data_IF_987600966086
#
_entry.id   IF_987600966086
#
_cell.length_a   1.000
_cell.length_b   1.000
_cell.length_c   1.000
_cell.angle_alpha   90.00
_cell.angle_beta   90.00
_cell.angle_gamma   90.00
#
_symmetry.space_group_name_H-M   'P 1'
#
loop_
_entity.id
_entity.type
_entity.pdbx_description
1 polymer ?
#
# COMPACT_ATOMS: atom_id res chain seq x y z
N UNK A 1 6.82 27.99 23.19
CA UNK A 1 6.24 27.81 22.00
C UNK A 1 4.93 27.14 22.35
N UNK A 2 4.27 27.47 21.40
CA UNK A 2 2.48 26.85 21.26
C UNK A 2 2.78 25.55 20.60
N UNK A 3 1.93 24.58 21.27
CA UNK A 3 2.07 23.17 21.09
C UNK A 3 1.33 23.25 19.25
N UNK A 4 0.59 23.75 18.72
CA UNK A 4 -0.36 24.19 17.63
C UNK A 4 0.75 24.86 16.61
N UNK A 5 2.41 25.43 16.96
CA UNK A 5 3.09 25.84 16.33
C UNK A 5 4.24 24.19 15.97
N UNK A 6 4.28 23.05 16.81
CA UNK A 6 4.94 22.25 16.71
C UNK A 6 4.12 21.57 15.93
N UNK A 7 2.84 21.25 15.74
CA UNK A 7 2.05 20.53 14.99
C UNK A 7 2.13 20.58 13.35
N UNK A 8 2.32 22.62 13.42
CA UNK A 8 2.23 22.83 12.09
C UNK A 8 3.61 22.73 11.70
N UNK A 9 4.50 22.57 12.55
CA UNK A 9 6.04 21.97 11.68
C UNK A 9 6.17 20.87 11.43
N UNK A 10 5.95 20.17 11.84
CA UNK A 10 5.87 18.52 11.77
C UNK A 10 4.92 17.84 10.77
N UNK A 11 3.55 18.76 10.47
CA UNK A 11 2.81 17.98 9.53
C UNK A 11 2.16 18.66 8.26
N UNK A 12 2.13 17.99 7.30
CA UNK A 12 1.76 18.83 6.19
C UNK A 12 0.75 19.65 6.47
N UNK A 13 0.47 20.84 6.15
CA UNK A 13 -0.40 21.97 6.12
C UNK A 13 -1.99 21.31 6.05
N UNK A 14 -2.15 20.85 5.22
CA UNK A 14 -3.85 20.15 5.05
C UNK A 14 -4.13 18.73 6.29
N UNK A 15 -3.03 17.82 7.24
CA UNK A 15 -3.13 17.37 8.38
C UNK A 15 -3.25 18.09 9.64
N UNK A 16 -2.38 18.93 9.41
CA UNK A 16 -2.28 19.98 10.58
C UNK A 16 -3.88 20.67 10.82
N UNK A 17 -4.40 21.46 9.93
CA UNK A 17 -5.57 22.19 9.31
C UNK A 17 -6.75 20.87 10.02
N UNK A 18 -6.85 19.88 9.43
CA UNK A 18 -7.84 19.19 10.03
C UNK A 18 -8.10 18.31 11.42
N UNK A 19 -7.01 18.77 11.70
CA UNK A 19 -6.46 18.35 12.78
C UNK A 19 -7.24 19.61 14.02
N UNK A 20 -7.00 20.58 13.43
CA UNK A 20 -7.27 22.08 14.44
C UNK A 20 -8.89 21.95 14.45
N UNK A 21 -9.33 21.82 13.17
CA UNK A 21 -10.92 21.53 12.74
C UNK A 21 -11.93 20.69 13.72
N UNK A 22 -11.18 19.61 14.42
CA UNK A 22 -11.31 18.74 15.39
C UNK A 22 -11.09 19.19 16.58
N UNK A 23 -10.09 20.27 17.16
CA UNK A 23 -9.59 20.99 18.35
C UNK A 23 -9.00 20.21 18.55
N UNK A 24 -8.17 19.10 17.68
CA UNK A 24 -6.70 18.23 18.06
C UNK A 24 -5.84 19.52 18.08
N UNK A 25 -5.34 20.67 19.01
CA UNK A 25 -4.64 21.25 18.80
C UNK A 25 -3.69 21.09 19.90
N UNK A 26 -3.22 20.15 20.69
CA UNK A 26 -2.35 19.30 21.50
C UNK A 26 -1.37 18.14 21.06
N UNK A 27 -0.15 17.86 21.05
CA UNK A 27 0.11 16.47 21.17
C UNK A 27 -0.22 15.60 22.39
N UNK A 28 -0.60 15.81 23.26
CA UNK A 28 -1.71 14.73 24.10
C UNK A 28 -2.52 14.33 23.53
N UNK A 29 -3.41 15.36 22.56
CA UNK A 29 -4.82 14.87 21.93
C UNK A 29 -4.74 14.18 20.77
N UNK A 30 -3.42 14.49 19.95
CA UNK A 30 -3.23 13.16 19.30
C UNK A 30 -2.58 11.84 19.57
N UNK A 31 -2.21 11.97 20.89
CA UNK A 31 -1.85 10.54 21.55
C UNK A 31 -3.10 9.59 21.96
N UNK A 32 -4.20 10.40 22.83
CA UNK A 32 -5.27 10.02 23.07
C UNK A 32 -6.35 9.49 21.97
N UNK A 33 -6.25 10.03 20.41
CA UNK A 33 -7.32 9.66 19.45
C UNK A 33 -6.36 8.72 18.76
N UNK A 34 -5.26 8.40 18.92
CA UNK A 34 -4.84 7.39 18.00
C UNK A 34 -4.93 6.18 18.70
N UNK A 35 -5.78 5.05 17.83
CA UNK A 35 -5.40 5.02 16.01
C UNK A 35 -6.55 5.72 15.46
N UNK A 36 -7.94 5.15 15.95
CA UNK A 36 -9.12 5.29 15.07
C UNK A 36 -9.62 6.61 14.96
N UNK A 37 -9.43 7.01 15.94
CA UNK A 37 -9.96 8.43 16.45
C UNK A 37 -9.17 9.39 15.48
N UNK A 38 -7.94 9.43 15.18
CA UNK A 38 -7.60 9.97 14.01
C UNK A 38 -7.86 9.77 12.57
N UNK A 39 -8.10 8.33 12.15
CA UNK A 39 -8.57 7.60 11.25
C UNK A 39 -9.88 8.54 10.73
N UNK A 40 -10.95 8.39 11.91
CA UNK A 40 -12.12 9.12 11.81
C UNK A 40 -12.52 10.73 11.55
N UNK A 41 -11.02 11.63 11.39
CA UNK A 41 -11.48 12.86 11.37
C UNK A 41 -10.78 13.12 9.96
N UNK A 42 -12.45 14.42 9.72
CA UNK A 42 -12.40 14.11 8.18
C UNK A 42 -10.77 14.92 7.26
N UNK A 43 -10.62 14.49 5.98
CA UNK A 43 -9.15 15.38 5.64
C UNK A 43 -8.33 14.30 5.73
N UNK A 44 -8.35 13.54 7.35
CA UNK A 44 -7.26 12.73 7.69
C UNK A 44 -7.75 11.51 6.81
N UNK A 45 -6.68 11.23 5.20
CA UNK A 45 -6.91 9.89 4.63
C UNK A 45 -5.20 9.17 4.76
N UNK A 46 -5.25 7.84 4.71
CA UNK A 46 -4.24 7.14 4.94
C UNK A 46 -2.51 7.44 4.62
N UNK A 47 -2.21 8.62 3.76
CA UNK A 47 -1.25 9.22 3.89
C UNK A 47 -0.98 9.98 4.76
N UNK A 48 -1.84 10.98 5.18
CA UNK A 48 -2.21 12.30 6.11
C UNK A 48 -1.66 11.55 7.69
N UNK A 49 -2.48 10.91 7.74
CA UNK A 49 -2.44 9.24 9.03
C UNK A 49 -0.82 9.15 9.01
N UNK A 50 -0.16 8.18 7.67
CA UNK A 50 1.44 7.99 8.10
C UNK A 50 2.04 8.71 8.57
N UNK A 51 1.93 10.36 7.88
CA UNK A 51 2.64 11.74 8.61
C UNK A 51 2.64 11.17 9.79
N UNK A 52 1.25 11.76 10.65
CA UNK A 52 1.16 11.93 12.24
C UNK A 52 2.00 10.84 12.76
N UNK A 53 1.46 9.49 12.35
CA UNK A 53 2.69 8.51 12.95
C UNK A 53 4.31 8.73 13.03
N UNK A 54 4.90 9.18 11.58
CA UNK A 54 6.12 9.69 11.40
C UNK A 54 6.37 10.47 12.45
N UNK A 55 5.73 11.68 12.77
CA UNK A 55 6.03 12.55 13.59
C UNK A 55 6.05 12.42 15.00
N UNK A 56 5.05 11.42 15.53
CA UNK A 56 4.55 11.72 16.95
C UNK A 56 5.00 9.99 17.56
N UNK A 57 4.59 9.21 16.50
CA UNK A 57 4.74 7.45 17.16
C UNK A 57 5.93 6.91 16.47
N UNK A 58 7.49 7.63 16.29
CA UNK A 58 8.26 7.21 15.98
C UNK A 58 8.62 5.66 16.35
N UNK A 59 8.71 4.58 15.20
CA UNK A 59 8.60 2.93 15.22
C UNK A 59 7.00 2.22 15.16
N UNK A 60 6.62 3.14 16.05
CA UNK A 60 4.64 2.53 15.62
C UNK A 60 4.56 2.95 14.65
N UNK A 61 3.57 1.37 14.11
CA UNK A 61 2.89 1.92 12.84
C UNK A 61 1.39 0.76 12.79
N UNK A 62 0.18 1.48 12.83
CA UNK A 62 -0.88 0.71 12.78
C UNK A 62 -0.96 0.40 12.02
N UNK A 63 -1.28 -1.28 11.82
CA UNK A 63 -1.59 -1.88 10.50
C UNK A 63 -3.54 -2.15 10.85
N UNK A 64 -4.23 -1.85 10.03
CA UNK A 64 -5.43 -2.04 9.65
C UNK A 64 -5.78 -3.15 9.08
N UNK A 65 -5.92 -4.36 9.70
CA UNK A 65 -6.00 -5.57 9.23
C UNK A 65 -7.68 -5.48 10.33
N UNK A 66 -8.64 -6.39 8.62
CA UNK A 66 -8.33 -8.11 8.84
C UNK A 66 -8.32 -8.92 7.37
N UNK A 67 -6.62 -9.14 7.61
CA UNK A 67 -6.33 -9.70 6.72
C UNK A 67 -6.90 -11.15 6.27
N UNK A 68 -8.15 -10.70 5.23
CA UNK A 68 -9.19 -12.47 5.33
C UNK A 68 -9.46 -12.46 4.17
N UNK A 69 -8.70 -11.45 3.00
CA UNK A 69 -8.76 -11.92 1.57
C UNK A 69 -8.34 -13.29 1.20
N UNK A 70 -8.66 -14.63 1.71
CA UNK A 70 -8.42 -15.82 1.04
C UNK A 70 -8.99 -15.82 -0.34
N UNK A 71 -7.52 -15.83 -0.95
CA UNK A 71 -7.37 -15.94 -2.42
C UNK A 71 -8.19 -16.79 -3.05
N UNK A 72 -9.06 -16.69 -3.54
CA UNK A 72 -10.37 -17.98 -4.09
C UNK A 72 -9.65 -18.53 -5.21
N UNK A 73 -10.36 -19.81 -4.86
CA UNK A 73 -9.47 -21.01 -5.30
C UNK A 73 -9.19 -20.68 -7.15
N UNK A 74 -10.05 -19.65 -7.85
CA UNK A 74 -9.39 -19.13 -9.37
C UNK A 74 -8.10 -18.97 -9.58
N UNK A 75 -7.31 -18.91 -8.29
CA UNK A 75 -6.11 -18.94 -9.20
C UNK A 75 -5.89 -20.13 -9.46
N UNK A 76 -5.92 -21.09 -8.62
CA UNK A 76 -4.83 -22.55 -9.31
C UNK A 76 -6.25 -23.29 -10.10
N UNK A 77 -6.92 -22.80 -10.88
CA UNK A 77 -7.95 -23.23 -11.83
C UNK A 77 -7.39 -22.77 -12.77
N UNK A 78 -7.04 -21.56 -13.26
CA UNK A 78 -6.69 -21.51 -14.09
C UNK A 78 -5.12 -21.52 -14.57
N UNK A 79 -4.26 -21.66 -14.11
CA UNK A 79 -3.06 -22.82 -13.84
C UNK A 79 -3.08 -23.57 -14.50
N UNK A 80 -4.14 -24.54 -13.56
CA UNK A 80 -4.12 -26.34 -13.94
C UNK A 80 -4.67 -26.23 -15.89
N UNK A 81 -5.85 -25.51 -16.48
CA UNK A 81 -6.07 -25.26 -17.58
C UNK A 81 -5.63 -24.79 -18.33
N UNK A 82 -4.61 -23.99 -17.93
CA UNK A 82 -3.04 -23.44 -19.39
C UNK A 82 -2.48 -25.06 -19.47
N UNK A 83 -2.10 -25.08 -18.02
CA UNK A 83 -1.26 -26.51 -18.11
C UNK A 83 -1.65 -27.50 -18.84
N UNK A 84 -3.20 -27.78 -18.86
CA UNK A 84 -3.78 -28.79 -20.20
C UNK A 84 -3.68 -28.02 -21.40
N UNK A 85 -3.39 -27.17 -21.14
CA UNK A 85 -3.70 -26.48 -22.86
C UNK A 85 -2.39 -26.64 -23.82
N UNK A 86 -0.88 -26.33 -22.59
CA UNK A 86 0.15 -26.03 -23.49
C UNK A 86 0.98 -27.37 -23.44
N UNK A 87 0.48 -28.73 -23.79
CA UNK A 87 1.02 -30.21 -23.94
C UNK A 87 0.80 -29.97 -25.73
N UNK A 88 0.73 -29.48 -26.10
CA UNK A 88 0.43 -29.68 -27.90
C UNK A 88 1.16 -28.82 -28.62
N UNK A 89 2.22 -27.45 -28.03
CA UNK A 89 3.12 -27.55 -28.64
C UNK A 89 4.64 -28.09 -28.01
N UNK A 90 4.20 -29.43 -29.41
CA UNK A 90 5.54 -29.97 -29.90
C UNK A 90 7.03 -28.89 -30.26
N UNK A 91 7.66 -29.26 -29.95
CA UNK A 91 9.07 -28.90 -30.24
C UNK A 91 9.70 -27.96 -31.78
N UNK A 92 8.73 -29.17 -32.69
CA UNK A 92 8.73 -29.43 -33.81
C UNK A 92 8.09 -27.50 -34.67
N UNK A 93 7.31 -27.12 -33.92
CA UNK A 93 7.32 -25.78 -34.38
C UNK A 93 7.43 -24.66 -33.94
N UNK A 94 8.80 -24.46 -33.30
CA UNK A 94 10.12 -23.77 -33.33
C UNK A 94 11.18 -23.75 -33.77
N UNK A 95 11.69 -24.99 -34.58
CA UNK A 95 12.48 -25.58 -35.24
C UNK A 95 12.25 -24.86 -36.56
N UNK A 96 11.08 -24.92 -37.31
CA UNK A 96 10.81 -24.14 -38.61
C UNK A 96 10.74 -22.85 -38.60
N UNK A 97 10.82 -21.94 -37.74
CA UNK A 97 10.43 -20.70 -37.45
C UNK A 97 11.70 -19.47 -37.40
N UNK A 98 12.96 -20.53 -37.30
CA UNK A 98 14.46 -19.87 -37.83
C UNK A 98 15.05 -20.80 -38.79
N UNK A 99 15.31 -19.90 -39.99
CA UNK A 99 16.36 -20.62 -40.82
C UNK A 99 17.57 -20.48 -40.22
N UNK A 100 18.37 -21.71 -40.40
CA UNK A 100 19.92 -21.47 -39.68
C UNK A 100 20.73 -21.01 -40.81
N UNK A 101 20.96 -19.88 -41.00
CA UNK A 101 22.02 -18.99 -41.52
C UNK A 101 23.05 -19.57 -40.69
N UNK A 102 24.36 -20.35 -40.89
CA UNK A 102 25.41 -20.59 -40.77
C UNK A 102 25.73 -22.05 -41.31
N UNK A 103 26.64 -22.81 -41.80
CA UNK A 103 28.04 -22.36 -42.63
C UNK A 103 28.01 -22.88 -43.52
N UNK A 104 28.88 -22.62 -44.76
CA UNK A 104 30.18 -22.38 -45.14
C UNK A 104 30.32 -21.70 -46.39
N UNK A 105 31.65 -21.79 -47.07
CA UNK A 105 32.69 -21.27 -46.93
C UNK A 105 33.46 -20.39 -47.82
#
# INVERSE_FOLDING_TARGET
>A
MTEKAVIRRLLPRRAANALFQEGIDTVELIKQRYPEGLLKVPGIGIVSFRAVEAAFFPGQKFDPTPRKYKRSPCASMLSEELSKHLHKTTPEILASRFPQETQAL
#
